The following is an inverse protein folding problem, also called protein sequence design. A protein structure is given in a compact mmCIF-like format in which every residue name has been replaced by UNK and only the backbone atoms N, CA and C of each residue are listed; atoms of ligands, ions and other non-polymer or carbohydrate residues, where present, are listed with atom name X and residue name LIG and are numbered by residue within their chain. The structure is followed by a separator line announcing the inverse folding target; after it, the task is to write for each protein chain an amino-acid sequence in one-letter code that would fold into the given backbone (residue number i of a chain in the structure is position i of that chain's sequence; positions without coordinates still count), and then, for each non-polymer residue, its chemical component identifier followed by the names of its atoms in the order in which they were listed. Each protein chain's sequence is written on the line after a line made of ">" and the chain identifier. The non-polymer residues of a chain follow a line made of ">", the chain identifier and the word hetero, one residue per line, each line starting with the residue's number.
data_IF_848386419567
#
_entry.id   IF_848386419567
#
_cell.length_a   1.000
_cell.length_b   1.000
_cell.length_c   1.000
_cell.angle_alpha   90.00
_cell.angle_beta   90.00
_cell.angle_gamma   90.00
#
_symmetry.space_group_name_H-M   'P 1'
#
loop_
_entity.id
_entity.type
_entity.pdbx_description
1 polymer ?
#
# COMPACT_ATOMS: atom_id res chain seq x y z
N UNK A 1 -8.09 -27.22 23.28
CA UNK A 1 -9.63 -26.11 23.23
C UNK A 1 -10.13 -26.69 21.96
N UNK A 2 -11.56 -27.45 22.31
CA UNK A 2 -12.61 -27.81 20.86
C UNK A 2 -13.34 -27.09 20.64
N UNK A 3 -12.23 -26.02 19.19
CA UNK A 3 -13.40 -25.08 18.61
C UNK A 3 -13.89 -25.90 17.78
N UNK A 4 -15.04 -25.86 17.29
CA UNK A 4 -15.85 -26.00 16.09
C UNK A 4 -15.29 -25.94 14.84
N UNK A 5 -14.03 -26.00 14.45
CA UNK A 5 -13.26 -25.96 13.14
C UNK A 5 -13.56 -24.56 12.22
N UNK A 6 -14.40 -23.85 12.89
CA UNK A 6 -14.78 -22.36 12.46
C UNK A 6 -13.47 -21.15 12.39
N UNK A 7 -12.97 -21.28 11.47
CA UNK A 7 -11.68 -20.55 11.04
C UNK A 7 -12.22 -19.06 11.41
N UNK A 8 -11.43 -17.98 11.83
CA UNK A 8 -11.97 -17.28 12.60
C UNK A 8 -12.26 -16.16 10.99
N UNK A 9 -13.03 -15.54 11.04
CA UNK A 9 -13.71 -14.63 9.88
C UNK A 9 -12.56 -13.40 9.40
N UNK A 10 -11.65 -12.96 10.50
CA UNK A 10 -10.70 -12.30 10.05
C UNK A 10 -9.56 -13.03 9.39
N UNK A 11 -9.45 -14.17 9.52
CA UNK A 11 -8.51 -15.05 8.47
C UNK A 11 -9.12 -15.45 7.23
N UNK A 12 -10.06 -15.62 7.42
CA UNK A 12 -11.06 -16.42 5.97
C UNK A 12 -11.08 -14.81 4.97
N UNK A 13 -11.60 -13.69 5.83
CA UNK A 13 -11.32 -11.94 5.25
C UNK A 13 -10.08 -11.65 4.71
N UNK A 14 -8.95 -12.09 4.97
CA UNK A 14 -7.83 -11.78 4.50
C UNK A 14 -7.23 -12.86 3.49
N UNK A 15 -7.61 -14.08 3.79
CA UNK A 15 -7.48 -15.00 2.58
C UNK A 15 -8.07 -14.57 1.67
N UNK A 16 -9.27 -14.35 1.24
CA UNK A 16 -9.73 -13.95 0.14
C UNK A 16 -9.49 -12.19 -0.14
N UNK A 17 -9.44 -11.54 0.54
CA UNK A 17 -8.80 -10.29 0.01
C UNK A 17 -6.95 -10.64 -0.96
N UNK A 18 -6.56 -11.35 -0.41
CA UNK A 18 -5.01 -11.70 -1.06
C UNK A 18 -5.48 -13.04 -2.02
N UNK A 19 -6.28 -13.77 -2.15
CA UNK A 19 -7.06 -14.39 -3.43
C UNK A 19 -7.41 -13.50 -4.66
N UNK A 20 -8.05 -12.32 -4.01
CA UNK A 20 -8.49 -10.70 -5.47
C UNK A 20 -7.36 -10.97 -5.59
N UNK A 21 -6.28 -10.03 -4.87
CA UNK A 21 -5.21 -9.02 -5.14
C UNK A 21 -4.27 -9.87 -6.87
N UNK A 22 -4.24 -11.57 -6.02
CA UNK A 22 -3.64 -12.76 -6.86
C UNK A 22 -4.28 -12.63 -7.85
N UNK A 23 -5.45 -13.29 -7.84
CA UNK A 23 -6.22 -13.33 -9.41
C UNK A 23 -6.69 -12.16 -10.20
N UNK A 24 -6.62 -11.37 -9.40
CA UNK A 24 -6.70 -9.51 -10.28
C UNK A 24 -6.11 -8.69 -10.79
N UNK A 25 -5.05 -9.01 -9.95
CA UNK A 25 -3.64 -7.83 -9.73
C UNK A 25 -3.11 -8.08 -11.45
N UNK A 26 -2.75 -9.03 -12.04
CA UNK A 26 -2.31 -8.77 -13.44
C UNK A 26 -3.13 -8.84 -14.42
N UNK A 27 -4.33 -8.66 -14.05
CA UNK A 27 -5.31 -8.82 -15.08
C UNK A 27 -5.71 -7.63 -15.65
N UNK A 28 -5.84 -7.20 -16.94
CA UNK A 28 -6.05 -5.59 -17.60
C UNK A 28 -7.60 -6.36 -18.11
N UNK A 29 -7.92 -7.20 -18.29
CA UNK A 29 -9.10 -7.41 -19.13
C UNK A 29 -10.30 -7.56 -18.42
N UNK A 30 -10.17 -7.59 -16.98
CA UNK A 30 -11.17 -7.44 -16.75
C UNK A 30 -11.68 -6.22 -15.73
N UNK A 31 -13.02 -5.93 -15.43
CA UNK A 31 -13.60 -4.65 -14.74
C UNK A 31 -12.49 -4.41 -13.02
N UNK A 32 -12.90 -5.52 -12.47
CA UNK A 32 -12.14 -5.67 -11.16
C UNK A 32 -11.15 -5.68 -10.92
N UNK A 33 -10.19 -6.46 -11.99
CA UNK A 33 -8.49 -6.17 -12.15
C UNK A 33 -8.16 -4.52 -12.66
N UNK A 34 -8.94 -3.73 -13.21
CA UNK A 34 -8.42 -2.19 -13.61
C UNK A 34 -8.97 -1.69 -12.49
N UNK A 35 -9.99 -1.98 -11.68
CA UNK A 35 -10.22 -1.07 -10.47
C UNK A 35 -9.16 -1.57 -9.05
N UNK A 36 -8.89 -2.96 -9.14
CA UNK A 36 -8.16 -3.29 -8.08
C UNK A 36 -6.60 -2.40 -7.99
N UNK A 37 -6.31 -1.95 -9.33
CA UNK A 37 -4.65 -1.65 -9.73
C UNK A 37 -5.27 -0.02 -9.81
N UNK A 38 -5.96 0.38 -10.14
CA UNK A 38 -6.51 1.89 -10.11
C UNK A 38 -6.35 2.39 -8.25
N UNK A 39 -6.80 1.53 -7.71
CA UNK A 39 -6.78 1.35 -6.11
C UNK A 39 -5.67 0.96 -5.44
N UNK A 40 -5.10 0.22 -6.19
CA UNK A 40 -3.30 0.06 -5.61
C UNK A 40 -2.33 1.10 -5.87
N UNK A 41 -2.74 2.01 -7.43
CA UNK A 41 -1.98 3.22 -7.62
C UNK A 41 -2.23 4.45 -7.06
N UNK A 42 -3.34 4.29 -6.88
CA UNK A 42 -4.24 5.97 -5.65
C UNK A 42 -3.21 5.76 -4.51
N UNK A 43 -3.69 4.35 -3.95
CA UNK A 43 -3.26 3.96 -2.26
C UNK A 43 -0.81 4.84 -2.42
N UNK A 44 -0.65 4.42 -3.86
CA UNK A 44 1.11 4.51 -4.20
C UNK A 44 1.07 6.11 -3.82
N UNK A 45 0.18 6.74 -4.52
CA UNK A 45 0.13 8.24 -5.05
C UNK A 45 -0.51 8.90 -3.64
N UNK A 46 -1.35 8.22 -2.88
CA UNK A 46 -1.59 8.76 -1.22
C UNK A 46 -0.08 8.56 -0.45
N UNK A 47 0.58 7.28 -0.61
CA UNK A 47 1.65 7.01 0.44
C UNK A 47 3.06 8.01 -0.15
N UNK A 48 3.22 8.53 -1.07
CA UNK A 48 4.08 8.94 -2.21
C UNK A 48 5.20 7.82 -2.76
N UNK A 49 4.88 7.09 -2.39
CA UNK A 49 6.13 6.13 -2.69
C UNK A 49 6.02 5.00 -4.06
N UNK A 50 7.23 4.20 -4.47
CA UNK A 50 6.97 3.46 -5.49
C UNK A 50 7.30 1.95 -5.35
N UNK A 51 7.20 1.93 -4.07
CA UNK A 51 7.54 0.60 -3.11
C UNK A 51 5.50 -0.17 -3.30
N UNK A 52 6.12 -1.45 -3.49
CA UNK A 52 4.95 -2.36 -3.59
C UNK A 52 4.20 -2.18 -2.05
N UNK A 53 3.09 -1.79 -1.92
CA UNK A 53 2.35 -1.41 -1.01
C UNK A 53 2.41 -2.81 0.04
N UNK A 54 1.99 -3.55 -0.26
CA UNK A 54 1.98 -5.04 0.66
C UNK A 54 3.51 -5.30 1.13
N UNK A 55 4.35 -4.45 0.42
CA UNK A 55 6.15 -4.93 1.30
C UNK A 55 6.50 -4.02 1.84
N UNK A 56 5.87 -2.90 2.02
CA UNK A 56 6.70 -2.01 2.79
C UNK A 56 5.83 -1.83 3.78
N UNK A 57 6.96 -1.27 4.91
CA UNK A 57 7.18 -1.47 6.55
C UNK A 57 5.86 -0.89 7.12
N UNK A 58 4.56 -1.78 7.61
CA UNK A 58 3.45 -1.49 8.24
C UNK A 58 3.77 0.09 9.28
N UNK A 59 4.37 -0.26 10.37
CA UNK A 59 4.78 0.95 11.43
C UNK A 59 4.96 1.93 10.32
N UNK A 60 6.08 2.22 9.54
CA UNK A 60 6.32 3.43 9.15
C UNK A 60 5.59 4.28 7.76
N UNK A 61 4.46 3.21 7.48
CA UNK A 61 3.56 3.98 6.41
C UNK A 61 2.18 3.35 6.76
N UNK A 62 1.99 2.76 7.39
CA UNK A 62 0.14 2.72 7.85
C UNK A 62 -0.28 3.71 7.84
N UNK A 63 0.05 4.49 8.77
CA UNK A 63 -0.94 5.62 9.31
C UNK A 63 -0.98 6.80 8.58
N UNK A 64 -0.65 6.41 7.34
CA UNK A 64 -0.34 7.43 6.30
C UNK A 64 -1.74 7.59 5.76
N UNK A 65 -1.92 6.37 5.07
CA UNK A 65 -2.88 5.70 4.37
C UNK A 65 -4.45 5.93 5.21
N UNK A 66 -4.97 6.09 4.23
CA UNK A 66 -6.67 6.39 4.45
C UNK A 66 -7.36 4.62 4.80
N UNK A 67 -7.77 4.62 5.94
CA UNK A 67 -8.55 3.15 6.12
C UNK A 67 -9.43 2.71 5.16
N UNK A 68 -8.96 1.60 4.69
CA UNK A 68 -9.59 0.73 3.24
C UNK A 68 -9.30 -0.97 3.48
N UNK A 69 -10.03 -1.54 2.61
CA UNK A 69 -9.61 -2.83 2.49
C UNK A 69 -8.39 -3.63 2.23
N UNK A 70 -7.68 -2.67 1.26
CA UNK A 70 -6.32 -2.98 1.13
C UNK A 70 -5.12 -2.34 2.22
N UNK A 71 -5.24 -1.37 3.07
CA UNK A 71 -4.78 -1.32 4.03
C UNK A 71 -4.88 -2.36 5.10
N UNK A 72 -6.27 -3.32 5.06
CA UNK A 72 -6.28 -4.26 6.05
C UNK A 72 -5.71 -5.34 5.40
N UNK A 73 -5.78 -5.71 4.37
CA UNK A 73 -4.84 -6.85 3.68
C UNK A 73 -3.62 -6.82 3.50
N UNK A 74 -2.92 -5.01 3.67
CA UNK A 74 -1.77 -5.28 4.22
C UNK A 74 -0.91 -5.22 5.40
N UNK A 75 -2.18 -4.81 6.22
CA UNK A 75 -1.93 -5.12 7.98
C UNK A 75 -1.72 -6.57 8.28
N UNK A 76 -2.79 -7.77 7.40
CA UNK A 76 -2.99 -9.24 7.19
C UNK A 76 -1.70 -9.60 7.07
N UNK A 77 -1.21 -9.26 5.64
CA UNK A 77 -0.09 -9.79 5.16
C UNK A 77 1.29 -9.75 6.22
N UNK A 78 1.25 -8.46 6.68
CA UNK A 78 2.48 -8.25 7.74
C UNK A 78 2.08 -8.77 8.98
N UNK A 79 0.96 -9.03 9.62
CA UNK A 79 0.95 -10.15 11.01
C UNK A 79 1.20 -11.49 10.85
N UNK A 80 1.04 -11.91 9.44
CA UNK A 80 1.79 -13.34 9.05
C UNK A 80 2.77 -13.07 8.54
N UNK A 81 3.57 -12.42 8.29
CA UNK A 81 5.21 -12.46 7.59
C UNK A 81 4.93 -12.25 5.98
N UNK A 82 3.81 -12.39 5.52
CA UNK A 82 3.57 -12.59 3.86
C UNK A 82 4.28 -11.81 3.19
N UNK A 83 4.57 -11.65 1.98
CA UNK A 83 4.70 -10.57 1.24
C UNK A 83 3.95 -11.06 -0.31
N UNK A 84 3.34 -10.17 -1.12
CA UNK A 84 2.91 -10.19 -2.68
C UNK A 84 3.68 -9.28 -3.22
N UNK A 85 3.73 -9.55 -4.46
CA UNK A 85 3.85 -8.40 -5.44
C UNK A 85 2.42 -7.75 -5.82
N UNK A 86 1.94 -6.51 -6.10
CA UNK A 86 0.49 -5.99 -6.66
C UNK A 86 0.84 -5.64 -7.91
N UNK A 87 1.81 -5.74 -8.80
CA UNK A 87 1.86 -5.28 -10.09
C UNK A 87 1.17 -3.72 -10.59
N UNK A 88 1.45 -2.95 -9.50
CA UNK A 88 0.74 -1.46 -9.67
C UNK A 88 1.90 -0.98 -10.18
N UNK A 89 1.02 0.06 -11.42
CA UNK A 89 2.51 0.91 -12.35
C UNK A 89 3.06 1.57 -10.77
N UNK A 90 4.39 2.27 -11.30
CA UNK A 90 5.33 3.18 -9.96
C UNK A 90 4.87 4.44 -11.00
N UNK A 91 5.25 5.36 -10.04
CA UNK A 91 5.26 6.82 -10.30
C UNK A 91 6.36 6.90 -10.74
N UNK A 92 5.99 7.72 -11.88
CA UNK A 92 7.21 8.31 -13.30
C UNK A 92 7.75 9.28 -12.26
N UNK A 93 9.18 9.56 -12.48
CA UNK A 93 10.52 10.12 -12.48
C UNK A 93 10.72 10.78 -13.80
N UNK A 94 10.40 12.12 -13.71
CA UNK A 94 10.48 12.93 -14.58
C UNK A 94 12.09 13.46 -15.34
N UNK A 95 13.16 13.62 -14.01
CA UNK A 95 14.04 13.39 -14.82
C UNK A 95 15.52 13.16 -13.66
N UNK A 96 16.39 12.73 -14.27
CA UNK A 96 18.05 11.91 -13.94
C UNK A 96 17.90 11.77 -12.71
N UNK A 97 17.66 12.40 -12.00
CA UNK A 97 17.95 13.00 -10.07
C UNK A 97 17.04 13.00 -9.87
N UNK A 98 15.40 12.57 -10.19
CA UNK A 98 14.29 12.78 -9.49
C UNK A 98 14.07 12.02 -7.89
N UNK A 99 13.72 12.17 -7.13
CA UNK A 99 13.28 11.15 -5.77
C UNK A 99 12.16 11.17 -5.70
N UNK A 100 11.57 10.51 -4.80
CA UNK A 100 10.20 10.43 -4.28
C UNK A 100 10.18 11.01 -2.93
N UNK A 101 9.36 12.51 -2.45
CA UNK A 101 9.27 13.41 -1.69
C UNK A 101 9.45 12.03 -0.30
N UNK A 102 8.64 11.47 -0.59
CA UNK A 102 8.16 10.67 1.00
C UNK A 102 9.25 9.87 1.45
N UNK A 103 10.06 8.85 0.09
CA UNK A 103 11.13 8.03 0.11
C UNK A 103 12.40 8.78 0.26
N UNK A 104 12.97 10.21 0.47
CA UNK A 104 13.81 11.16 0.93
C UNK A 104 13.30 11.59 2.56
N UNK A 105 12.42 11.59 2.68
CA UNK A 105 12.16 12.48 4.44
C UNK A 105 12.04 10.90 5.36
N UNK A 106 11.48 9.82 4.98
CA UNK A 106 11.59 8.34 5.47
C UNK A 106 13.62 7.71 5.25
N UNK A 107 14.25 8.27 4.64
CA UNK A 107 15.46 8.18 4.42
C UNK A 107 16.10 8.93 5.56
N UNK A 108 15.71 10.10 5.55
CA UNK A 108 16.03 11.61 6.66
C UNK A 108 15.80 11.13 7.91
N UNK A 109 14.96 10.01 8.43
CA UNK A 109 14.79 9.75 9.77
C UNK A 109 13.25 10.12 10.21
N UNK A 110 12.64 10.74 9.44
CA UNK A 110 11.21 11.47 9.92
C UNK A 110 10.41 10.12 9.54
N UNK A 111 9.58 9.90 11.03
CA UNK A 111 8.75 8.89 11.55
C UNK A 111 7.16 9.45 12.43
N UNK A 112 6.65 8.90 12.43
CA UNK A 112 5.45 9.10 13.07
C UNK A 112 4.35 10.46 12.49
N UNK A 113 4.00 11.54 13.43
CA UNK A 113 3.15 12.65 12.86
C UNK A 113 3.69 13.64 12.84
N UNK A 114 5.02 13.60 12.21
CA UNK A 114 6.04 14.57 11.78
C UNK A 114 5.89 14.15 10.51
N UNK A 115 6.12 12.96 9.87
CA UNK A 115 6.10 11.91 8.41
C UNK A 115 4.85 12.44 7.98
N UNK A 116 3.74 12.22 9.06
CA UNK A 116 2.34 12.42 8.58
C UNK A 116 2.04 13.81 8.04
N UNK A 117 2.28 14.54 9.03
CA UNK A 117 2.25 16.22 8.75
C UNK A 117 2.70 16.71 7.16
N UNK A 118 4.11 16.31 6.89
CA UNK A 118 4.68 16.43 5.49
C UNK A 118 3.86 16.15 4.54
N UNK A 119 3.26 14.53 4.59
CA UNK A 119 2.66 14.05 3.69
C UNK A 119 1.34 14.52 3.43
N UNK A 120 0.55 15.21 4.38
CA UNK A 120 -0.22 16.00 4.28
C UNK A 120 -0.10 17.31 3.54
N UNK A 121 0.78 18.21 3.65
CA UNK A 121 1.79 19.50 2.99
C UNK A 121 1.88 18.52 1.48
N UNK A 122 2.65 17.79 1.41
CA UNK A 122 3.10 17.14 0.11
C UNK A 122 1.57 17.24 -1.15
N UNK A 123 0.48 16.56 -0.50
CA UNK A 123 -1.31 16.10 -0.80
C UNK A 123 -1.30 18.05 -1.15
N UNK A 124 -0.83 18.33 -0.16
CA UNK A 124 -1.96 19.88 -0.08
C UNK A 124 -1.15 20.82 -1.48
N UNK A 125 -0.15 20.22 -1.84
CA UNK A 125 0.94 21.39 -3.05
C UNK A 125 0.61 20.59 -4.29
N UNK A 126 0.53 18.96 -4.25
CA UNK A 126 0.10 18.23 -5.28
C UNK A 126 1.61 18.16 -5.70
N UNK A 127 2.77 18.13 -5.00
CA UNK A 127 3.90 17.38 -5.43
C UNK A 127 3.90 16.05 -5.13
N UNK A 128 5.29 15.30 -5.49
CA UNK A 128 5.37 13.52 -5.18
C UNK A 128 7.19 13.76 -5.51
N UNK A 129 7.78 14.95 -6.32
CA UNK A 129 9.50 14.36 -6.77
C UNK A 129 9.40 15.78 -6.16
N UNK A 130 11.11 15.74 -5.84
CA UNK A 130 11.86 16.29 -5.39
C UNK A 130 12.93 16.92 -6.57
#
# INVERSE_FOLDING_TARGET
>A
YQGLGVTSLYTTQGIEHIERIIKFGTSQKHLTGKILRHSLEALKLELGTNGSVPSLLLATWSHLATDSWLKHTWKFLAENKMRISDGSADILLCREHDCLLMDAFVAAGYTGERLRLLNRCRLYLRVALL
#
